data_IF_203938511346
#
_entry.id   IF_203938511346
#
_cell.length_a   1.000
_cell.length_b   1.000
_cell.length_c   1.000
_cell.angle_alpha   90.00
_cell.angle_beta   90.00
_cell.angle_gamma   90.00
#
_symmetry.space_group_name_H-M   'P 1'
#
loop_
_entity.id
_entity.type
_entity.pdbx_description
1 polymer ?
#
# COMPACT_ATOMS: atom_id res chain seq x y z
N UNK A 1 -20.11 -28.50 7.80
CA UNK A 1 -19.24 -27.54 8.62
C UNK A 1 -18.93 -26.64 8.01
N UNK A 2 -18.68 -25.50 8.47
CA UNK A 2 -18.26 -24.01 8.52
C UNK A 2 -17.36 -23.77 7.65
N UNK A 3 -17.26 -22.70 6.65
CA UNK A 3 -16.63 -22.27 5.91
C UNK A 3 -14.95 -22.13 6.49
N UNK A 4 -15.15 -21.34 8.14
CA UNK A 4 -13.77 -21.24 9.53
C UNK A 4 -13.11 -22.68 9.59
N UNK A 5 -14.03 -24.13 9.60
CA UNK A 5 -13.22 -25.23 9.89
C UNK A 5 -12.44 -25.42 9.05
N UNK A 6 -13.12 -25.64 8.00
CA UNK A 6 -12.66 -26.20 6.23
C UNK A 6 -11.48 -25.43 5.97
N UNK A 7 -10.93 -24.25 6.37
CA UNK A 7 -10.11 -23.42 5.90
C UNK A 7 -8.75 -24.10 7.18
N UNK A 8 -9.39 -23.95 8.41
CA UNK A 8 -8.49 -24.14 9.22
C UNK A 8 -8.26 -25.42 9.69
N UNK A 9 -8.67 -26.41 8.68
CA UNK A 9 -7.73 -27.83 8.38
C UNK A 9 -6.86 -27.79 7.33
N UNK A 10 -7.04 -27.43 6.40
CA UNK A 10 -6.07 -26.70 5.64
C UNK A 10 -4.38 -26.37 5.79
N UNK A 11 -4.66 -25.35 6.90
CA UNK A 11 -3.53 -24.54 7.15
C UNK A 11 -2.43 -25.76 8.22
N UNK A 12 -1.09 -24.86 7.71
CA UNK A 12 -0.63 -26.07 8.32
C UNK A 12 0.78 -24.93 9.02
N UNK A 13 1.50 -25.28 10.35
CA UNK A 13 1.89 -24.22 11.15
C UNK A 13 3.47 -24.32 10.11
N UNK A 14 3.92 -23.34 9.71
CA UNK A 14 5.31 -23.21 8.99
C UNK A 14 6.39 -23.06 9.95
N UNK A 15 7.88 -22.66 9.53
CA UNK A 15 8.59 -22.80 10.22
C UNK A 15 8.46 -21.59 11.14
N UNK A 16 8.65 -21.60 12.39
CA UNK A 16 8.74 -20.36 13.67
C UNK A 16 10.16 -19.98 13.12
N UNK A 17 9.94 -18.27 13.17
CA UNK A 17 10.71 -17.28 13.10
C UNK A 17 10.65 -16.93 14.57
N UNK A 18 11.78 -16.31 15.46
CA UNK A 18 11.68 -15.37 16.76
C UNK A 18 12.71 -14.94 16.89
N UNK A 19 12.61 -13.11 16.97
CA UNK A 19 13.97 -12.42 17.38
C UNK A 19 13.50 -11.64 18.67
N UNK A 20 14.69 -11.29 19.75
CA UNK A 20 14.42 -11.19 20.85
C UNK A 20 12.85 -11.76 21.75
N UNK A 21 12.12 -10.68 22.16
CA UNK A 21 10.68 -10.83 22.46
C UNK A 21 9.37 -11.06 21.90
N UNK A 22 9.94 -11.12 20.04
CA UNK A 22 8.35 -11.40 19.23
C UNK A 22 8.73 -13.14 18.97
N UNK A 23 7.67 -13.77 18.55
CA UNK A 23 7.67 -15.27 17.53
C UNK A 23 6.56 -15.15 16.72
N UNK A 24 6.98 -15.62 15.39
CA UNK A 24 5.86 -15.55 14.15
C UNK A 24 5.71 -17.04 13.73
N UNK A 25 4.28 -17.36 13.89
CA UNK A 25 4.28 -18.97 13.54
C UNK A 25 3.52 -18.20 12.14
N UNK A 26 4.10 -18.97 11.01
CA UNK A 26 3.39 -18.21 9.70
C UNK A 26 2.33 -20.09 9.98
N UNK A 27 0.84 -19.41 9.44
CA UNK A 27 0.11 -20.32 8.92
C UNK A 27 0.24 -20.35 7.54
N UNK A 28 0.50 -21.63 6.96
CA UNK A 28 0.36 -21.66 5.54
C UNK A 28 -0.15 -22.73 4.68
N UNK A 29 -1.51 -22.26 3.95
CA UNK A 29 -2.18 -23.55 3.04
C UNK A 29 -0.96 -23.17 1.79
N UNK A 30 -0.53 -24.68 1.36
CA UNK A 30 0.46 -24.93 0.32
C UNK A 30 -0.21 -24.86 -0.75
N UNK A 31 -1.38 -25.07 -0.95
CA UNK A 31 -2.36 -25.66 -1.76
C UNK A 31 -3.28 -23.99 -2.72
N UNK A 32 -3.24 -22.82 -1.67
CA UNK A 32 -3.22 -21.83 -2.00
C UNK A 32 -2.93 -21.09 -3.22
N UNK A 33 -3.92 -20.91 -3.87
CA UNK A 33 -3.09 -20.23 -5.19
C UNK A 33 -3.05 -18.60 -4.61
N UNK A 34 -1.55 -18.28 -5.66
CA UNK A 34 -1.13 -16.98 -5.58
C UNK A 34 -2.11 -15.94 -5.32
N UNK A 35 -1.83 -14.85 -4.94
CA UNK A 35 -2.57 -13.88 -4.94
C UNK A 35 -2.79 -12.83 -6.39
N UNK A 36 -4.15 -13.31 -6.43
CA UNK A 36 -4.78 -12.66 -8.22
C UNK A 36 -4.26 -10.95 -8.07
N UNK A 37 -3.27 -10.62 -7.48
CA UNK A 37 -3.37 -8.78 -7.79
C UNK A 37 -1.41 -8.18 -7.53
N UNK A 38 -1.16 -7.36 -8.52
CA UNK A 38 0.03 -7.07 -7.93
C UNK A 38 0.42 -6.05 -6.51
N UNK A 39 1.28 -6.09 -5.87
CA UNK A 39 1.22 -5.16 -4.75
C UNK A 39 1.59 -3.63 -5.72
N UNK A 40 1.67 -2.44 -5.08
CA UNK A 40 2.14 -1.23 -5.54
C UNK A 40 3.64 -1.39 -6.17
N UNK A 41 4.51 -1.69 -5.37
CA UNK A 41 6.01 -1.81 -5.64
C UNK A 41 5.99 -2.67 -7.45
N UNK A 42 5.61 -3.89 -6.98
CA UNK A 42 5.56 -4.46 -8.29
C UNK A 42 4.90 -3.75 -9.39
N UNK A 43 3.89 -3.15 -9.34
CA UNK A 43 3.34 -2.48 -10.98
C UNK A 43 3.95 -0.87 -11.07
N UNK A 44 4.73 -0.25 -9.79
CA UNK A 44 5.44 0.95 -10.69
C UNK A 44 6.38 0.52 -10.68
N UNK A 45 7.43 -0.63 -10.36
CA UNK A 45 8.40 -1.19 -10.77
C UNK A 45 8.51 -1.88 -12.08
N UNK A 46 7.53 -2.29 -12.65
CA UNK A 46 7.14 -2.82 -13.53
C UNK A 46 7.02 -1.65 -14.87
N UNK A 47 6.52 -0.37 -14.47
CA UNK A 47 5.87 0.48 -14.99
C UNK A 47 4.16 0.51 -15.51
N UNK A 48 3.46 -0.61 -15.41
CA UNK A 48 2.73 -1.12 -15.24
C UNK A 48 1.39 -0.45 -14.44
N UNK A 49 1.61 0.51 -13.83
CA UNK A 49 0.98 1.61 -12.77
C UNK A 49 1.91 3.14 -12.69
N UNK A 50 0.95 3.85 -11.99
CA UNK A 50 1.78 5.30 -12.12
C UNK A 50 0.93 5.97 -10.89
N UNK A 51 2.01 6.94 -10.25
CA UNK A 51 1.41 7.62 -9.24
C UNK A 51 1.89 8.95 -9.27
N UNK A 52 0.29 10.50 -9.63
CA UNK A 52 1.07 11.56 -9.61
C UNK A 52 0.20 12.55 -9.06
N UNK A 53 0.79 13.78 -9.02
CA UNK A 53 -0.44 14.30 -8.10
C UNK A 53 -1.61 15.23 -9.50
N UNK A 54 -2.65 15.20 -8.72
CA UNK A 54 -3.70 15.51 -9.20
C UNK A 54 -3.44 16.87 -9.98
N UNK A 55 -3.05 17.28 -9.84
CA UNK A 55 -2.77 18.78 -10.74
C UNK A 55 -1.18 19.30 -10.78
N UNK A 56 -0.69 20.58 -11.10
CA UNK A 56 0.49 21.19 -11.22
C UNK A 56 0.59 22.18 -10.11
N UNK A 57 -0.54 22.33 -9.09
CA UNK A 57 -0.75 22.54 -8.24
C UNK A 57 -0.20 21.54 -7.00
N UNK A 58 -0.28 20.62 -6.79
CA UNK A 58 -0.01 19.91 -6.02
C UNK A 58 -1.20 19.88 -5.00
N UNK A 59 -1.91 18.57 -4.33
CA UNK A 59 -3.03 18.65 -3.73
C UNK A 59 -2.79 17.63 -2.41
N UNK A 60 -3.13 18.20 -0.99
CA UNK A 60 -2.80 17.77 0.09
C UNK A 60 -4.78 17.40 0.15
N UNK A 61 -5.35 16.69 0.48
CA UNK A 61 -4.73 15.02 0.98
C UNK A 61 -5.08 14.30 0.20
N UNK A 62 -4.33 13.99 -1.31
CA UNK A 62 -4.54 13.48 -2.68
C UNK A 62 -3.72 13.11 -3.48
N UNK A 63 -3.64 11.93 -4.07
CA UNK A 63 -2.60 11.59 -5.54
C UNK A 63 -3.72 10.95 -6.43
N UNK A 64 -3.28 11.06 -7.34
CA UNK A 64 -4.00 10.50 -8.68
C UNK A 64 -3.12 8.81 -9.00
N UNK A 65 -3.78 7.90 -8.79
CA UNK A 65 -3.26 6.90 -9.62
C UNK A 65 -4.16 6.33 -10.37
N UNK A 66 -2.93 5.72 -11.48
CA UNK A 66 -3.46 4.73 -12.40
C UNK A 66 -3.11 3.25 -12.63
N UNK A 67 -4.17 2.21 -12.76
CA UNK A 67 -3.27 1.04 -13.07
C UNK A 67 -3.57 0.88 -14.20
N UNK A 68 -2.63 0.81 -15.14
CA UNK A 68 -2.47 0.44 -16.65
C UNK A 68 -2.65 -1.11 -16.89
N UNK A 69 -2.40 -1.64 -15.86
CA UNK A 69 -1.99 -3.17 -16.05
C UNK A 69 -3.16 -3.95 -16.46
N UNK A 70 -3.12 -5.34 -16.74
CA UNK A 70 -4.66 -6.43 -16.77
C UNK A 70 -4.84 -6.98 -15.16
N UNK A 71 -4.04 -6.77 -14.21
CA UNK A 71 -4.22 -6.95 -13.08
C UNK A 71 -4.59 -5.85 -11.98
N UNK A 72 -5.36 -6.68 -10.77
CA UNK A 72 -5.78 -5.93 -9.97
C UNK A 72 -4.18 -5.30 -8.96
N UNK A 73 -4.06 -3.99 -8.81
CA UNK A 73 -3.22 -3.25 -7.83
C UNK A 73 -3.60 -3.04 -6.49
N UNK A 74 -3.10 -3.56 -5.21
CA UNK A 74 -2.92 -3.55 -3.70
C UNK A 74 -1.97 -2.24 -3.56
N UNK A 75 -2.98 -1.57 -3.12
CA UNK A 75 -2.60 0.29 -2.15
C UNK A 75 -2.53 -0.38 -0.56
N UNK A 76 -1.43 -0.67 -0.27
CA UNK A 76 -1.60 -0.84 0.96
C UNK A 76 -1.50 0.37 2.05
N UNK A 77 -2.77 -0.14 2.95
CA UNK A 77 -1.89 1.80 4.05
C UNK A 77 -0.85 1.71 4.66
N UNK A 78 -0.35 3.04 4.67
CA UNK A 78 0.43 2.84 5.23
C UNK A 78 2.18 2.83 4.46
N UNK A 79 2.39 2.30 3.23
CA UNK A 79 3.02 2.20 2.03
C UNK A 79 3.68 3.56 1.65
N UNK A 80 4.85 4.15 1.60
CA UNK A 80 5.27 5.41 1.71
C UNK A 80 5.40 5.53 0.47
N UNK A 81 5.23 6.74 -0.25
CA UNK A 81 5.02 7.30 -1.65
C UNK A 81 6.40 8.36 -1.97
N UNK A 82 7.09 7.96 -2.42
CA UNK A 82 8.44 9.12 -2.43
C UNK A 82 8.94 9.50 -3.82
N UNK A 83 9.23 11.00 -4.01
CA UNK A 83 9.16 11.54 -4.53
C UNK A 83 8.12 12.65 -5.00
N UNK A 84 8.09 13.38 -6.20
CA UNK A 84 7.46 14.43 -6.28
C UNK A 84 7.65 15.61 -5.98
N UNK A 85 6.99 16.37 -5.45
CA UNK A 85 7.08 17.58 -4.63
C UNK A 85 7.64 17.47 -3.04
N UNK A 86 7.20 16.23 -1.93
CA UNK A 86 6.80 16.00 -0.91
C UNK A 86 6.39 14.33 -0.66
N UNK A 87 7.32 13.79 0.17
CA UNK A 87 6.69 12.24 -0.02
C UNK A 87 5.05 12.02 0.87
N UNK A 88 4.76 11.35 0.21
CA UNK A 88 3.24 10.72 0.67
C UNK A 88 3.17 9.32 1.55
N UNK A 89 2.69 8.90 2.45
CA UNK A 89 1.58 8.11 2.95
C UNK A 89 0.49 7.50 2.74
N UNK A 90 0.45 6.36 1.79
CA UNK A 90 -1.32 6.15 1.78
C UNK A 90 -1.80 5.90 2.91
N UNK A 91 -3.19 6.19 2.87
CA UNK A 91 -4.25 6.88 4.08
C UNK A 91 -5.12 5.37 4.49
N UNK A 92 -5.30 4.71 3.52
CA UNK A 92 -6.10 3.61 3.46
C UNK A 92 -5.88 2.20 2.42
N UNK A 93 -6.01 1.14 2.87
CA UNK A 93 -6.11 -0.01 1.76
C UNK A 93 -7.13 0.13 0.68
N UNK A 94 -6.41 0.03 -0.74
CA UNK A 94 -7.07 0.07 -1.54
C UNK A 94 -7.02 -1.04 -3.00
N UNK A 95 -7.49 -1.47 -2.93
CA UNK A 95 -7.79 -3.19 -4.28
C UNK A 95 -8.37 -2.45 -5.89
N UNK A 96 -7.03 -1.87 -6.45
CA UNK A 96 -7.79 -1.36 -7.46
C UNK A 96 -7.79 -2.08 -8.48
N UNK A 97 -9.03 -1.75 -9.64
CA UNK A 97 -9.65 -2.75 -10.99
C UNK A 97 -8.57 -2.54 -11.92
N UNK A 98 -8.33 -3.55 -12.77
CA UNK A 98 -7.15 -3.63 -13.75
C UNK A 98 -7.91 -2.00 -15.15
N UNK A 99 -6.87 -1.56 -15.36
CA UNK A 99 -6.86 -0.34 -16.38
C UNK A 99 -8.05 1.00 -15.80
N UNK A 100 -8.10 0.89 -14.52
CA UNK A 100 -8.58 1.43 -13.55
C UNK A 100 -8.00 3.02 -12.64
N UNK A 101 -8.38 3.89 -12.80
CA UNK A 101 -8.14 5.56 -12.25
C UNK A 101 -8.36 5.91 -11.24
N UNK A 102 -8.09 6.28 -10.36
CA UNK A 102 -9.05 7.03 -9.44
C UNK A 102 -8.01 7.91 -8.15
N UNK A 103 -8.43 8.91 -7.52
CA UNK A 103 -7.85 9.54 -6.51
C UNK A 103 -7.87 8.81 -5.35
N UNK A 104 -6.35 8.83 -5.04
CA UNK A 104 -5.88 7.92 -3.27
C UNK A 104 -5.71 9.06 -2.61
N UNK A 105 -6.38 8.61 -1.34
CA UNK A 105 -6.24 9.88 -0.11
C UNK A 105 -4.86 9.12 1.04
N UNK A 106 -4.09 10.66 1.17
CA UNK A 106 -2.18 10.59 0.95
C UNK A 106 -2.64 11.35 2.35
N UNK A 107 -1.50 11.22 3.40
CA UNK A 107 -1.02 12.34 4.45
C UNK A 107 0.68 12.74 3.85
N UNK A 108 1.40 13.71 4.54
CA UNK A 108 2.60 14.32 3.97
C UNK A 108 3.17 13.67 5.24
N UNK A 109 4.30 13.43 5.15
CA UNK A 109 5.36 12.62 5.81
C UNK A 109 6.54 13.96 6.52
N UNK A 110 6.81 14.45 5.60
CA UNK A 110 7.99 15.61 5.84
C UNK A 110 7.24 16.91 5.80
N UNK A 111 7.58 17.65 7.07
CA UNK A 111 7.24 19.19 6.76
C UNK A 111 8.73 20.24 6.40
N UNK A 112 8.31 21.23 5.54
CA UNK A 112 9.00 22.27 4.90
C UNK A 112 9.76 21.68 3.94
N UNK A 113 9.33 20.71 2.99
CA UNK A 113 9.70 20.32 1.56
C UNK A 113 8.51 20.88 0.26
N UNK A 114 8.84 21.61 -0.50
CA UNK A 114 7.45 21.92 -1.33
C UNK A 114 8.40 22.47 -2.49
N UNK A 115 8.94 21.11 -4.13
CA UNK A 115 10.08 21.14 -4.91
C UNK A 115 9.84 20.23 -5.66
N UNK A 116 9.54 20.31 -6.57
CA UNK A 116 9.90 19.30 -7.87
C UNK A 116 11.19 18.11 -7.78
N UNK A 117 11.03 17.15 -7.94
CA UNK A 117 12.06 16.19 -7.81
C UNK A 117 12.12 15.17 -9.08
N UNK A 118 10.14 14.52 -9.40
CA UNK A 118 10.44 14.32 -10.40
C UNK A 118 8.57 14.57 -10.81
N UNK A 119 7.80 14.18 -11.55
CA UNK A 119 6.45 14.04 -11.85
C UNK A 119 5.95 13.24 -11.58
N UNK A 120 6.47 11.46 -11.29
CA UNK A 120 6.00 10.62 -10.93
C UNK A 120 6.79 9.92 -9.01
N UNK A 121 5.77 9.61 -8.35
CA UNK A 121 6.22 8.90 -7.37
C UNK A 121 6.40 7.22 -7.57
N UNK A 122 7.21 6.98 -6.69
CA UNK A 122 8.02 5.74 -6.38
C UNK A 122 7.67 5.32 -4.93
N UNK A 123 7.30 3.82 -5.16
CA UNK A 123 6.87 3.11 -3.50
C UNK A 123 8.86 3.56 -3.04
N UNK A 124 8.67 3.52 -1.61
CA UNK A 124 9.87 3.31 -1.24
C UNK A 124 9.09 1.62 -0.24
N UNK A 125 11.04 0.89 0.01
CA UNK A 125 10.50 -0.48 0.96
C UNK A 125 10.51 -0.16 2.06
N UNK A 126 9.85 0.44 2.86
CA UNK A 126 9.57 0.78 4.29
C UNK A 126 8.14 1.17 3.99
N UNK A 127 7.40 0.89 5.41
CA UNK A 127 6.44 1.41 5.79
C UNK A 127 6.07 2.09 7.10
N UNK A 128 4.88 3.27 7.38
CA UNK A 128 5.02 4.05 8.45
C UNK A 128 4.81 3.01 9.45
N UNK A 129 5.71 3.71 10.60
CA UNK A 129 5.56 2.66 11.81
C UNK A 129 4.07 2.68 12.63
N UNK A 130 3.45 2.22 13.46
CA UNK A 130 2.54 2.01 14.53
C UNK A 130 1.85 3.00 14.32
N UNK A 131 2.10 3.85 15.80
CA UNK A 131 2.20 5.26 15.81
C UNK A 131 1.71 6.32 15.43
N UNK A 132 2.60 6.43 14.20
CA UNK A 132 1.82 7.26 12.87
C UNK A 132 1.02 6.61 12.26
N UNK A 133 0.88 5.75 11.95
CA UNK A 133 -0.76 5.17 11.19
C UNK A 133 -1.99 5.19 12.09
N UNK A 134 -1.44 5.46 13.82
CA UNK A 134 -2.85 5.92 14.05
C UNK A 134 -2.84 7.56 14.40
N UNK A 135 -1.87 8.24 13.41
CA UNK A 135 -2.09 9.45 13.91
C UNK A 135 -2.60 9.65 12.48
N UNK A 136 -2.19 9.26 11.78
CA UNK A 136 -3.07 9.90 10.01
C UNK A 136 -4.31 9.16 10.39
N UNK A 137 -4.47 8.23 10.52
CA UNK A 137 -6.10 7.66 10.89
C UNK A 137 -7.09 8.20 11.53
N UNK A 138 -6.76 9.08 12.26
CA UNK A 138 -7.41 10.05 13.03
C UNK A 138 -8.08 11.23 12.20
N UNK A 139 -6.83 11.65 11.39
CA UNK A 139 -7.31 12.23 9.82
C UNK A 139 -8.47 12.37 9.11
N UNK A 140 -8.38 10.95 8.94
CA UNK A 140 -9.11 10.49 7.66
C UNK A 140 -10.67 10.29 7.64
N UNK A 141 -10.98 10.25 9.31
CA UNK A 141 -12.63 10.54 9.78
C UNK A 141 -13.01 11.99 10.09
N UNK A 142 -12.07 12.98 9.50
CA UNK A 142 -12.37 14.22 9.78
C UNK A 142 -12.99 15.26 8.65
N UNK A 143 -12.96 14.70 7.59
CA UNK A 143 -13.92 14.96 6.02
C UNK A 143 -15.28 14.89 5.84
#
# INVERSE_FOLDING_TARGET
MSAISTTLEKLSVGQTTAHNNMAWFPLLDVASPAADYLTLDEALNQGSARVTEVDEGGSVPELMFSNESARRVLLLDGEELVCAKQNRVLNITILVGAGQKLTIPVSCVEQGRWGYRSRDFSSADRAMYARGRARKMSQVSAS
#
